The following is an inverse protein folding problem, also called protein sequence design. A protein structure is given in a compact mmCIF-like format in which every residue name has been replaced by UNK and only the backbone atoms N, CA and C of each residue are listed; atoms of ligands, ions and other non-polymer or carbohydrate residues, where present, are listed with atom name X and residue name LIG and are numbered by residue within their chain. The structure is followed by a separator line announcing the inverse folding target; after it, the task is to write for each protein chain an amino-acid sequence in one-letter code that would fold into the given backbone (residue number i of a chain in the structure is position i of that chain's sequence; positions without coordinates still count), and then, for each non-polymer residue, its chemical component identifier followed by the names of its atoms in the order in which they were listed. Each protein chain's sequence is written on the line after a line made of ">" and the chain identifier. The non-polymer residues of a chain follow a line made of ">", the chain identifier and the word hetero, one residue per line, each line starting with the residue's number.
data_IF_983310711640
#
_entry.id   IF_983310711640
#
_cell.length_a   1.000
_cell.length_b   1.000
_cell.length_c   1.000
_cell.angle_alpha   90.00
_cell.angle_beta   90.00
_cell.angle_gamma   90.00
#
_symmetry.space_group_name_H-M   'P 1'
#
loop_
_entity.id
_entity.type
_entity.pdbx_description
1 polymer ?
#
# COMPACT_ATOMS: atom_id res chain seq x y z
N UNK A 1 0.61 36.07 42.03
CA UNK A 1 -1.08 35.58 41.73
C UNK A 1 -1.18 36.43 40.63
N UNK A 2 -1.59 35.13 39.72
CA UNK A 2 -1.79 35.09 38.54
C UNK A 2 -0.95 35.56 37.00
N UNK A 3 -0.22 34.58 36.51
CA UNK A 3 0.15 35.08 35.06
C UNK A 3 -0.92 35.09 34.16
N UNK A 4 -1.21 35.77 33.19
CA UNK A 4 -1.65 35.91 31.73
C UNK A 4 -0.96 36.20 31.44
N UNK A 5 0.02 35.11 30.17
CA UNK A 5 0.46 35.16 29.08
C UNK A 5 -0.37 33.88 28.21
N UNK A 6 -1.51 34.49 27.71
CA UNK A 6 -2.52 33.65 26.81
C UNK A 6 -1.29 33.01 25.56
N UNK A 7 -0.76 32.02 25.85
CA UNK A 7 0.56 31.33 24.85
C UNK A 7 -0.79 30.63 23.79
N UNK A 8 -1.16 31.43 22.30
CA UNK A 8 -1.37 30.94 21.41
C UNK A 8 -1.74 29.62 20.78
N UNK A 9 -2.64 28.66 21.13
CA UNK A 9 -2.54 27.63 20.16
C UNK A 9 -2.72 27.58 18.74
N UNK A 10 -1.35 27.20 18.57
CA UNK A 10 -0.86 26.95 17.24
C UNK A 10 -0.08 25.24 17.06
N UNK A 11 -1.66 24.93 16.76
CA UNK A 11 -2.17 23.49 16.25
C UNK A 11 -1.23 24.02 14.81
N UNK A 12 -0.18 23.83 14.20
CA UNK A 12 0.41 23.82 13.29
C UNK A 12 -0.12 22.09 12.47
N UNK A 13 -1.03 22.44 11.67
CA UNK A 13 -1.38 21.19 11.02
C UNK A 13 -0.31 20.78 10.32
N UNK A 14 0.92 19.77 10.34
CA UNK A 14 1.71 19.32 10.09
C UNK A 14 0.69 18.89 8.51
N UNK A 15 1.25 18.99 7.18
CA UNK A 15 0.61 18.71 5.99
C UNK A 15 1.26 17.67 5.81
N UNK A 16 0.04 16.79 5.86
CA UNK A 16 -0.25 15.20 5.48
C UNK A 16 0.70 14.78 4.25
N UNK A 17 1.62 14.19 4.56
CA UNK A 17 2.78 13.91 3.07
C UNK A 17 2.58 12.90 3.72
N UNK A 18 1.38 11.83 2.93
CA UNK A 18 0.97 10.47 2.89
C UNK A 18 2.04 9.44 2.13
N UNK A 19 3.27 9.42 1.86
CA UNK A 19 4.21 9.15 0.80
C UNK A 19 4.79 8.09 1.78
N UNK A 20 4.68 7.68 3.35
CA UNK A 20 4.73 6.34 3.44
C UNK A 20 3.38 5.48 3.69
N UNK A 21 2.10 6.00 3.12
CA UNK A 21 0.98 5.45 2.39
C UNK A 21 1.64 4.68 1.22
N UNK A 22 1.66 5.54 0.69
CA UNK A 22 2.19 5.44 -0.98
C UNK A 22 3.10 4.23 -1.04
N UNK A 23 4.51 4.22 -0.65
CA UNK A 23 5.60 3.79 -0.10
C UNK A 23 5.13 2.03 0.33
N UNK A 24 4.28 2.19 1.25
CA UNK A 24 3.45 0.98 2.02
C UNK A 24 2.88 -0.05 0.69
N UNK A 25 1.77 0.93 -0.35
CA UNK A 25 1.08 0.25 -1.06
C UNK A 25 1.94 -0.29 -2.44
N UNK A 26 3.07 0.68 -2.56
CA UNK A 26 3.96 0.02 -3.35
C UNK A 26 4.68 -1.44 -3.07
N UNK A 27 5.14 -1.46 -2.41
CA UNK A 27 5.93 -2.46 -1.56
C UNK A 27 4.29 -3.77 -1.54
N UNK A 28 2.98 -3.28 -1.14
CA UNK A 28 2.49 -4.57 -0.70
C UNK A 28 1.91 -4.97 -2.40
N UNK A 29 1.95 -4.24 -3.44
CA UNK A 29 1.89 -4.77 -4.90
C UNK A 29 3.54 -5.56 -4.59
N UNK A 30 4.23 -5.63 -4.41
CA UNK A 30 5.61 -6.19 -4.98
C UNK A 30 6.06 -7.31 -3.83
N UNK A 31 5.39 -7.39 -2.72
CA UNK A 31 5.82 -7.92 -1.53
C UNK A 31 4.55 -8.85 -1.04
N UNK A 32 3.04 -8.92 -1.09
CA UNK A 32 2.40 -9.58 -0.79
C UNK A 32 2.06 -11.30 -2.16
N UNK A 33 2.65 -11.07 -3.10
CA UNK A 33 2.92 -12.61 -3.83
C UNK A 33 3.73 -13.70 -3.40
N UNK A 34 4.44 -12.97 -2.36
CA UNK A 34 5.51 -13.86 -1.61
C UNK A 34 5.41 -14.00 -0.13
N UNK A 35 4.06 -13.81 0.44
CA UNK A 35 3.78 -13.89 1.34
C UNK A 35 4.44 -12.99 2.66
N UNK A 36 4.89 -11.80 2.30
CA UNK A 36 5.06 -10.99 3.08
C UNK A 36 4.10 -9.83 3.38
N UNK A 37 3.40 -9.41 4.43
CA UNK A 37 2.80 -8.64 5.07
C UNK A 37 3.47 -7.08 5.14
N UNK A 38 2.37 -6.48 4.21
CA UNK A 38 2.82 -5.08 4.78
C UNK A 38 2.17 -3.86 4.91
N UNK A 39 2.13 -3.20 6.55
CA UNK A 39 1.41 -2.33 7.14
C UNK A 39 1.77 -0.85 7.49
N UNK A 40 1.06 -0.09 6.60
CA UNK A 40 1.28 1.63 7.19
C UNK A 40 0.54 1.60 8.44
N UNK A 41 1.15 2.68 8.98
CA UNK A 41 0.05 3.75 10.07
C UNK A 41 0.66 2.52 11.25
N UNK A 42 1.38 2.11 11.71
CA UNK A 42 1.47 0.92 12.86
C UNK A 42 1.31 1.92 13.40
N UNK A 43 0.16 1.46 14.86
CA UNK A 43 0.24 2.70 16.14
C UNK A 43 0.96 1.60 16.81
N UNK A 44 1.97 2.25 17.41
CA UNK A 44 2.93 1.80 18.21
C UNK A 44 3.74 2.43 19.51
N UNK A 45 2.61 3.17 19.78
CA UNK A 45 2.56 4.43 21.42
C UNK A 45 1.12 4.50 21.43
N UNK A 46 1.04 5.14 22.53
CA UNK A 46 -0.39 5.70 23.18
C UNK A 46 -0.25 7.06 24.13
N UNK A 47 -0.19 8.28 23.12
CA UNK A 47 -1.23 8.33 21.87
C UNK A 47 -0.37 7.55 20.63
N UNK A 48 -1.07 7.61 18.98
CA UNK A 48 -0.37 7.27 18.67
C UNK A 48 0.84 8.70 17.98
N UNK A 49 1.92 8.44 18.03
CA UNK A 49 2.98 9.72 17.39
C UNK A 49 2.43 8.95 15.68
N UNK A 50 2.28 10.23 15.11
CA UNK A 50 1.72 10.50 13.58
C UNK A 50 3.27 9.86 13.08
N UNK A 51 3.69 8.40 12.60
CA UNK A 51 5.05 8.00 12.09
C UNK A 51 4.63 7.82 11.10
N UNK A 52 5.77 7.81 10.32
CA UNK A 52 5.69 7.69 9.01
C UNK A 52 6.72 6.11 9.16
N UNK A 53 5.86 4.85 9.64
CA UNK A 53 6.25 3.91 9.82
C UNK A 53 5.41 2.86 9.05
N UNK A 54 6.24 1.97 8.28
CA UNK A 54 6.35 0.42 7.32
C UNK A 54 6.80 -0.75 7.88
N UNK A 55 5.71 -1.54 8.75
CA UNK A 55 6.23 -2.56 9.04
C UNK A 55 5.73 -3.98 7.89
N UNK A 56 7.02 -4.34 7.68
CA UNK A 56 6.94 -5.54 6.63
C UNK A 56 7.38 -7.19 7.66
N UNK A 57 7.01 -7.63 7.57
CA UNK A 57 6.08 -9.16 8.43
C UNK A 57 6.15 -10.27 7.33
N UNK A 58 7.03 -11.19 7.73
CA UNK A 58 6.69 -12.61 7.17
C UNK A 58 6.09 -13.63 7.81
N UNK A 59 5.13 -14.24 7.24
CA UNK A 59 4.25 -15.25 7.48
C UNK A 59 4.69 -16.87 8.02
N UNK A 60 5.93 -16.74 7.41
CA UNK A 60 7.03 -18.10 7.46
C UNK A 60 7.74 -17.94 8.69
N UNK A 61 8.24 -19.62 8.88
CA UNK A 61 9.16 -19.60 9.92
C UNK A 61 10.86 -18.97 9.59
N UNK A 62 10.57 -18.89 8.19
CA UNK A 62 11.97 -18.35 7.71
C UNK A 62 11.99 -17.63 6.77
N UNK A 63 12.70 -16.39 6.04
CA UNK A 63 12.64 -15.77 4.85
C UNK A 63 12.95 -17.07 3.74
N UNK A 64 11.97 -17.16 2.88
CA UNK A 64 12.37 -17.95 1.50
C UNK A 64 13.26 -16.97 0.52
N UNK A 65 13.79 -18.03 -0.20
CA UNK A 65 14.69 -17.23 -1.28
C UNK A 65 13.74 -16.24 -2.10
N UNK A 66 12.50 -16.75 -2.70
CA UNK A 66 11.65 -16.11 -3.20
C UNK A 66 11.45 -14.29 -2.52
N UNK A 67 11.06 -14.59 -1.25
CA UNK A 67 10.89 -13.64 -0.25
C UNK A 67 11.80 -12.58 -0.33
N UNK A 68 13.59 -13.04 -0.01
CA UNK A 68 14.54 -12.87 -0.41
C UNK A 68 14.87 -11.70 -1.42
N UNK A 69 15.00 -12.51 -2.43
CA UNK A 69 14.73 -11.87 -3.90
C UNK A 69 14.06 -10.91 -4.12
N UNK A 70 12.72 -10.41 -3.83
CA UNK A 70 12.31 -9.38 -3.62
C UNK A 70 12.37 -8.09 -2.72
N UNK A 71 13.32 -8.19 -1.77
CA UNK A 71 13.61 -7.55 -0.54
C UNK A 71 14.51 -6.53 -0.92
N UNK A 72 15.04 -5.22 -0.95
CA UNK A 72 15.60 -4.16 -1.35
C UNK A 72 16.96 -4.87 -0.64
N UNK A 73 18.11 -3.69 -0.90
CA UNK A 73 19.45 -4.02 -0.24
C UNK A 73 19.86 -3.59 1.11
N UNK A 74 20.61 -4.21 2.01
CA UNK A 74 20.58 -3.96 3.77
C UNK A 74 19.37 -4.02 4.15
N UNK A 75 18.15 -4.91 3.96
CA UNK A 75 17.46 -5.82 4.29
C UNK A 75 16.98 -7.04 4.38
N UNK A 76 17.33 -7.89 2.65
CA UNK A 76 17.53 -8.50 2.19
C UNK A 76 17.81 -9.85 3.16
N UNK A 77 19.43 -9.34 3.61
CA UNK A 77 19.69 -10.85 4.41
C UNK A 77 19.20 -10.92 5.92
N UNK A 78 17.89 -9.89 6.26
CA UNK A 78 17.92 -9.83 7.46
C UNK A 78 16.84 -11.40 8.16
N UNK A 79 17.46 -12.01 8.85
CA UNK A 79 17.48 -12.41 9.89
C UNK A 79 15.71 -12.17 11.07
N UNK A 80 15.54 -11.15 10.94
CA UNK A 80 14.14 -10.98 11.99
C UNK A 80 12.93 -11.01 11.39
N UNK A 81 11.96 -11.60 12.02
CA UNK A 81 10.82 -11.81 11.37
C UNK A 81 9.90 -10.63 11.23
N UNK A 82 10.32 -9.28 11.82
CA UNK A 82 9.57 -8.02 11.42
C UNK A 82 10.55 -6.97 10.84
N UNK A 83 10.78 -6.34 10.43
CA UNK A 83 11.50 -5.48 9.37
C UNK A 83 10.40 -4.21 9.65
N UNK A 84 11.09 -2.96 10.38
CA UNK A 84 10.64 -1.95 10.89
C UNK A 84 11.16 -0.44 9.79
N UNK A 85 10.45 -0.04 9.33
CA UNK A 85 10.97 0.80 8.59
C UNK A 85 10.43 2.33 8.61
N UNK A 86 11.34 2.82 9.48
CA UNK A 86 11.20 4.41 9.65
C UNK A 86 11.24 5.45 7.88
N UNK A 87 10.39 6.19 7.09
CA UNK A 87 10.94 6.76 6.21
C UNK A 87 10.82 8.54 6.30
N UNK A 88 12.01 8.87 6.28
CA UNK A 88 12.43 10.25 6.30
C UNK A 88 12.19 10.99 4.44
N UNK A 89 11.63 11.47 4.01
CA UNK A 89 11.10 11.74 2.88
C UNK A 89 11.78 13.25 2.62
N UNK A 90 11.64 14.16 3.51
CA UNK A 90 11.98 15.33 3.27
C UNK A 90 13.47 15.67 4.44
N UNK A 91 13.65 14.86 5.22
CA UNK A 91 14.67 14.78 6.30
C UNK A 91 15.99 14.14 5.90
N UNK A 92 17.17 14.74 6.19
CA UNK A 92 18.35 14.40 6.31
C UNK A 92 18.38 13.63 7.14
N UNK A 93 19.68 12.82 7.66
CA UNK A 93 20.26 11.80 8.63
C UNK A 93 20.29 12.84 10.00
N UNK A 94 19.76 12.46 11.62
CA UNK A 94 20.05 13.50 12.32
C UNK A 94 19.72 12.59 13.75
N UNK A 95 20.21 13.15 14.87
CA UNK A 95 19.88 12.61 16.05
C UNK A 95 18.53 12.17 16.30
N UNK A 96 17.67 13.44 15.90
CA UNK A 96 16.30 13.31 15.82
C UNK A 96 15.45 12.04 15.47
N UNK A 97 15.87 12.00 14.10
CA UNK A 97 15.34 10.74 13.48
C UNK A 97 15.99 9.47 13.86
N UNK A 98 17.24 9.04 14.71
CA UNK A 98 17.51 7.84 15.02
C UNK A 98 16.76 8.04 15.91
N UNK A 99 16.56 8.66 17.12
CA UNK A 99 16.00 8.58 18.29
C UNK A 99 15.07 8.01 18.49
N UNK A 100 13.92 8.81 17.18
CA UNK A 100 12.70 8.53 17.01
C UNK A 100 12.60 6.77 16.65
N UNK A 101 13.11 6.30 15.32
CA UNK A 101 13.44 5.23 15.20
C UNK A 101 14.04 4.17 16.48
N UNK A 102 14.75 4.31 16.90
CA UNK A 102 14.82 3.39 18.10
C UNK A 102 13.86 3.40 19.48
N UNK A 103 13.26 4.54 19.35
CA UNK A 103 11.90 4.89 20.34
C UNK A 103 10.50 3.48 19.62
N UNK A 104 10.29 3.97 18.17
CA UNK A 104 9.49 3.12 17.73
C UNK A 104 10.09 1.55 17.96
N UNK A 105 11.49 0.99 17.48
CA UNK A 105 11.76 0.02 17.82
C UNK A 105 11.16 -0.61 19.46
N UNK A 106 11.92 0.29 20.66
CA UNK A 106 11.37 -0.15 21.62
C UNK A 106 9.98 -0.52 21.92
N UNK A 107 9.27 0.63 21.60
CA UNK A 107 7.75 0.20 21.56
C UNK A 107 7.10 -0.42 20.91
N UNK A 108 7.85 -0.61 19.85
CA UNK A 108 6.78 -2.14 18.89
C UNK A 108 7.28 -3.56 19.22
N UNK A 109 8.45 -3.25 20.06
CA UNK A 109 8.81 -4.66 20.56
C UNK A 109 8.08 -4.75 22.27
N UNK A 110 8.37 -3.65 22.90
CA UNK A 110 7.49 -4.22 24.28
C UNK A 110 5.74 -4.09 24.18
N UNK A 111 5.43 -3.77 23.07
CA UNK A 111 3.92 -3.53 22.84
C UNK A 111 3.34 -5.26 22.35
N UNK A 112 4.44 -5.73 21.88
CA UNK A 112 4.05 -7.52 21.09
C UNK A 112 5.06 -8.34 21.71
N UNK A 113 5.63 -7.81 23.33
CA UNK A 113 6.73 -8.74 23.75
C UNK A 113 7.43 -9.82 23.03
N UNK A 114 8.27 -8.66 21.83
CA UNK A 114 8.98 -9.73 20.99
C UNK A 114 10.62 -9.28 21.74
N UNK A 115 11.36 -10.11 21.10
CA UNK A 115 12.75 -10.35 21.83
C UNK A 115 13.68 -9.56 20.98
N UNK A 116 14.60 -9.40 21.53
CA UNK A 116 15.79 -7.85 21.01
C UNK A 116 15.75 -8.18 19.42
N UNK A 117 16.17 -9.48 18.51
CA UNK A 117 16.22 -9.59 17.78
C UNK A 117 15.28 -9.96 16.39
N UNK A 118 14.30 -10.11 17.07
CA UNK A 118 12.66 -10.29 16.36
C UNK A 118 12.48 -9.38 15.27
N UNK A 119 13.03 -8.29 15.82
CA UNK A 119 12.98 -7.20 14.58
C UNK A 119 14.25 -6.46 14.21
N UNK A 120 14.15 -6.03 12.79
CA UNK A 120 15.05 -5.17 12.79
C UNK A 120 14.31 -3.69 12.06
N UNK A 121 15.27 -3.11 12.97
CA UNK A 121 14.48 -1.43 12.39
C UNK A 121 15.29 -0.71 11.26
N UNK A 122 15.25 0.01 10.75
CA UNK A 122 15.76 0.80 9.06
C UNK A 122 15.20 2.03 9.21
N UNK A 123 16.24 3.11 8.67
CA UNK A 123 16.38 4.12 9.20
C UNK A 123 16.13 4.94 7.26
N UNK A 124 14.78 4.66 6.49
CA UNK A 124 15.00 5.17 4.56
C UNK A 124 14.95 6.67 4.77
N UNK A 125 16.14 7.33 4.35
CA UNK A 125 16.05 8.41 3.80
C UNK A 125 16.06 8.32 2.58
N UNK A 126 14.91 9.40 1.96
CA UNK A 126 15.22 9.75 0.32
C UNK A 126 16.22 10.21 0.18
N UNK A 127 17.16 10.39 -0.44
CA UNK A 127 17.53 11.18 -1.64
C UNK A 127 16.95 11.98 -2.29
N UNK A 128 16.72 13.45 -2.17
CA UNK A 128 16.30 14.10 -3.55
C UNK A 128 16.81 13.50 -4.90
N UNK A 129 16.05 12.84 -5.35
CA UNK A 129 16.61 12.81 -6.75
C UNK A 129 15.78 13.89 -7.69
N UNK A 130 16.56 14.62 -8.44
CA UNK A 130 15.69 15.22 -9.33
C UNK A 130 15.62 13.84 -10.65
N UNK A 131 14.89 13.69 -10.45
CA UNK A 131 14.06 12.93 -11.41
C UNK A 131 13.53 13.60 -12.94
N UNK A 132 13.85 12.97 -13.70
CA UNK A 132 13.73 13.60 -15.16
C UNK A 132 11.84 13.22 -14.87
N UNK A 133 11.79 13.60 -15.71
CA UNK A 133 9.95 13.62 -15.93
C UNK A 133 9.52 12.06 -16.72
N UNK A 134 10.49 12.31 -17.64
CA UNK A 134 10.71 10.13 -18.08
C UNK A 134 10.77 9.44 -17.57
N UNK A 135 11.94 9.53 -16.25
CA UNK A 135 12.07 8.57 -15.18
C UNK A 135 10.67 8.36 -14.73
N UNK A 136 9.89 8.90 -14.44
CA UNK A 136 8.70 9.05 -13.44
C UNK A 136 7.83 8.44 -14.54
N UNK A 137 7.54 8.70 -15.71
CA UNK A 137 6.27 8.23 -16.94
C UNK A 137 6.92 6.93 -16.48
N UNK A 138 8.21 6.62 -17.05
CA UNK A 138 8.80 5.08 -17.30
C UNK A 138 8.05 3.79 -15.65
N UNK A 139 8.59 4.49 -14.32
CA UNK A 139 7.79 3.92 -13.46
C UNK A 139 6.51 4.09 -13.42
N UNK A 140 5.90 4.74 -13.53
CA UNK A 140 4.18 4.80 -13.75
C UNK A 140 3.67 4.22 -14.87
N UNK A 141 4.16 3.46 -15.82
CA UNK A 141 3.77 2.76 -16.69
C UNK A 141 3.97 0.99 -16.44
N UNK A 142 5.59 0.90 -15.67
CA UNK A 142 5.42 -0.39 -14.71
C UNK A 142 4.72 -0.95 -13.37
N UNK A 143 4.52 0.12 -13.35
CA UNK A 143 3.13 -0.04 -12.01
C UNK A 143 2.03 -0.07 -12.46
N UNK A 144 1.76 0.70 -13.69
CA UNK A 144 0.18 0.33 -13.99
C UNK A 144 0.46 -1.57 -15.12
N UNK A 145 1.24 -1.92 -15.62
CA UNK A 145 1.78 -3.09 -16.15
C UNK A 145 1.61 -3.98 -14.98
N UNK A 146 2.24 -3.83 -13.86
CA UNK A 146 2.70 -4.75 -13.01
C UNK A 146 0.93 -4.61 -11.91
N UNK A 147 0.01 -3.92 -12.26
CA UNK A 147 -0.73 -3.63 -11.88
C UNK A 147 -2.35 -4.42 -12.44
N UNK A 148 -1.89 -3.95 -13.58
CA UNK A 148 -2.87 -4.80 -14.91
C UNK A 148 -2.75 -6.12 -14.93
N UNK A 149 -1.77 -6.77 -14.55
CA UNK A 149 -1.28 -7.83 -15.32
C UNK A 149 -1.75 -9.03 -13.59
N UNK A 150 -1.95 -8.33 -12.65
CA UNK A 150 -2.83 -8.84 -11.36
C UNK A 150 -4.47 -8.65 -11.21
N UNK A 151 -4.88 -8.07 -12.65
CA UNK A 151 -6.39 -7.97 -12.21
C UNK A 151 -7.34 -8.96 -13.34
N UNK A 152 -8.33 -9.32 -12.24
CA UNK A 152 -8.87 -10.46 -13.65
C UNK A 152 -10.31 -9.62 -14.28
N UNK A 153 -10.98 -10.54 -15.47
CA UNK A 153 -11.85 -9.71 -16.24
C UNK A 153 -13.02 -9.03 -15.23
N UNK A 154 -13.22 -9.53 -14.43
CA UNK A 154 -14.44 -9.35 -13.22
C UNK A 154 -13.42 -8.18 -12.72
N UNK A 155 -12.54 -8.02 -12.10
CA UNK A 155 -12.03 -6.99 -10.94
C UNK A 155 -12.23 -5.92 -12.37
N UNK A 156 -11.89 -5.81 -13.95
CA UNK A 156 -11.81 -4.70 -15.01
C UNK A 156 -13.40 -4.32 -14.62
N UNK A 157 -14.03 -5.43 -15.02
CA UNK A 157 -15.93 -5.31 -15.42
C UNK A 157 -16.21 -4.45 -14.44
N UNK A 158 -16.02 -4.76 -13.06
CA UNK A 158 -16.60 -4.06 -11.75
C UNK A 158 -16.04 -2.89 -11.62
N UNK A 159 -15.63 -1.77 -12.15
CA UNK A 159 -15.30 -0.70 -12.57
C UNK A 159 -15.99 0.39 -13.48
N UNK A 160 -16.56 -0.71 -14.09
CA UNK A 160 -17.48 0.42 -15.14
C UNK A 160 -19.36 0.05 -14.41
N UNK A 161 -19.72 0.88 -15.07
CA UNK A 161 -21.66 0.62 -15.13
C UNK A 161 -21.85 -0.15 -16.21
N UNK A 162 -22.89 -1.59 -15.92
CA UNK A 162 -23.33 -1.81 -16.91
C UNK A 162 -23.75 -1.13 -18.05
N UNK A 163 -24.45 -0.30 -17.67
CA UNK A 163 -25.00 0.54 -19.29
C UNK A 163 -23.36 1.06 -20.11
N UNK A 164 -22.87 1.51 -19.14
CA UNK A 164 -21.51 1.77 -19.97
C UNK A 164 -21.29 0.89 -20.83
N UNK A 165 -20.57 -0.01 -20.18
CA UNK A 165 -20.38 -1.36 -20.90
C UNK A 165 -20.90 -1.77 -21.85
N UNK A 166 -22.08 -2.03 -22.06
CA UNK A 166 -22.84 -1.95 -23.05
C UNK A 166 -22.94 -0.95 -24.26
N UNK A 167 -22.77 0.05 -23.93
CA UNK A 167 -22.31 1.03 -24.96
C UNK A 167 -21.60 0.84 -25.66
N UNK A 168 -20.88 0.27 -25.47
CA UNK A 168 -19.67 0.05 -26.06
C UNK A 168 -19.27 -1.10 -27.37
N UNK A 169 -20.31 -2.55 -27.28
CA UNK A 169 -20.99 -3.35 -27.27
C UNK A 169 -21.91 -3.24 -28.36
N UNK A 170 -21.76 -3.45 -29.97
CA UNK A 170 -22.75 -3.59 -31.00
C UNK A 170 -23.65 -4.81 -30.38
N UNK A 171 -25.64 -4.33 -30.43
CA UNK A 171 -26.20 -5.63 -29.80
C UNK A 171 -26.04 -6.70 -30.19
N UNK A 172 -25.86 -6.64 -31.85
CA UNK A 172 -25.47 -8.08 -31.93
C UNK A 172 -24.37 -8.83 -31.50
N UNK A 173 -23.28 -7.93 -31.45
CA UNK A 173 -21.82 -8.99 -30.15
C UNK A 173 -22.25 -8.88 -29.09
N UNK A 174 -23.30 -8.33 -28.08
CA UNK A 174 -23.91 -8.64 -26.59
C UNK A 174 -24.72 -10.13 -26.87
N UNK A 175 -25.03 -10.67 -27.84
CA UNK A 175 -25.86 -11.87 -28.37
C UNK A 175 -24.63 -12.77 -28.72
N UNK A 176 -23.83 -12.60 -28.72
CA UNK A 176 -22.79 -13.53 -29.62
C UNK A 176 -22.41 -14.39 -28.84
N UNK A 177 -22.65 -15.83 -29.07
CA UNK A 177 -22.56 -17.24 -28.21
C UNK A 177 -23.49 -17.45 -27.13
N UNK A 178 -24.25 -17.08 -27.34
CA UNK A 178 -25.95 -17.11 -26.46
C UNK A 178 -26.35 -18.16 -27.58
N UNK A 179 -27.10 -19.43 -26.90
CA UNK A 179 -27.67 -20.24 -27.82
C UNK A 179 -29.14 -19.41 -27.84
N UNK A 180 -29.65 -19.45 -28.89
CA UNK A 180 -30.92 -19.01 -29.82
C UNK A 180 -32.43 -19.30 -28.81
N UNK A 181 -32.44 -20.66 -28.40
CA UNK A 181 -33.27 -20.61 -27.49
C UNK A 181 -33.54 -20.04 -26.49
N UNK A 182 -32.52 -19.68 -25.73
CA UNK A 182 -32.08 -18.66 -24.46
C UNK A 182 -32.80 -17.40 -24.87
N UNK A 183 -32.32 -16.84 -26.12
CA UNK A 183 -32.81 -15.42 -26.34
C UNK A 183 -34.22 -15.14 -26.69
N UNK A 184 -34.74 -16.62 -27.15
CA UNK A 184 -36.43 -16.71 -27.46
C UNK A 184 -36.90 -16.71 -26.32
N UNK A 185 -36.84 -17.30 -25.38
CA UNK A 185 -37.30 -17.59 -23.78
C UNK A 185 -37.28 -16.21 -22.90
N UNK A 186 -36.00 -15.53 -22.93
CA UNK A 186 -35.92 -13.99 -22.65
C UNK A 186 -36.89 -12.90 -23.46
N UNK A 187 -37.08 -12.86 -25.10
CA UNK A 187 -37.71 -12.16 -25.49
C UNK A 187 -39.39 -12.82 -25.08
N UNK A 188 -39.65 -13.68 -24.83
CA UNK A 188 -41.09 -14.53 -24.47
C UNK A 188 -41.15 -13.42 -23.10
N UNK A 189 -40.34 -13.84 -22.36
CA UNK A 189 -40.41 -12.99 -20.52
C UNK A 189 -41.17 -11.46 -20.75
N UNK A 190 -40.19 -10.80 -21.79
CA UNK A 190 -40.42 -9.32 -21.99
C UNK A 190 -41.30 -9.10 -22.86
N UNK A 191 -42.12 -9.64 -23.66
CA UNK A 191 -43.49 -9.72 -24.56
C UNK A 191 -44.15 -9.55 -23.39
N UNK A 192 -44.27 -10.45 -21.96
CA UNK A 192 -45.28 -10.72 -21.32
C UNK A 192 -45.25 -9.57 -19.94
N UNK A 193 -44.31 -9.13 -20.14
CA UNK A 193 -44.12 -7.59 -19.03
C UNK A 193 -44.43 -5.98 -19.66
N UNK A 194 -44.43 -6.33 -21.15
CA UNK A 194 -45.21 -5.12 -21.94
C UNK A 194 -46.53 -4.47 -21.96
N UNK A 195 -47.42 -6.02 -21.61
CA UNK A 195 -49.04 -6.37 -21.47
C UNK A 195 -49.44 -5.85 -20.01
#
# INVERSE_FOLDING_TARGET
>A
MVDDNNASDSTENKPDNSWHRLLARLLELVLSPVDIDVQSDVSVTKPPLDADILLLRRKTPQWTAAQRARLPDGIRDSKAPHILIELKYTQSFNEEAFTQALCYDWFYKEGRQLRKFDVQTVLLLAKPIEMMPEKVTELGKQLEEAWLARLTVDDVLARFGQDELLSHIKPVDRLAGLEPDVIEEYLKQFKKQQD
#
